data_IF_329322580717
#
_entry.id   IF_329322580717
#
_cell.length_a   1.000
_cell.length_b   1.000
_cell.length_c   1.000
_cell.angle_alpha   90.00
_cell.angle_beta   90.00
_cell.angle_gamma   90.00
#
_symmetry.space_group_name_H-M   'P 1'
#
loop_
_entity.id
_entity.type
_entity.pdbx_description
1 polymer ?
#
# COMPACT_ATOMS: atom_id res chain seq x y z
N UNK A 1 -49.04 -30.54 20.79
CA UNK A 1 -48.45 -29.41 20.74
C UNK A 1 -48.57 -28.57 21.45
N UNK A 2 -47.46 -28.31 22.42
CA UNK A 2 -47.79 -27.38 23.63
C UNK A 2 -45.74 -26.44 23.32
N UNK A 3 -46.15 -25.15 22.46
CA UNK A 3 -45.36 -24.36 22.20
C UNK A 3 -44.67 -23.87 23.29
N UNK A 4 -43.61 -24.16 24.09
CA UNK A 4 -43.11 -23.28 25.70
C UNK A 4 -42.35 -22.39 24.60
N UNK A 5 -42.35 -20.49 24.45
CA UNK A 5 -41.73 -19.60 24.03
C UNK A 5 -40.92 -19.08 25.01
N UNK A 6 -39.70 -19.60 25.55
CA UNK A 6 -39.16 -18.90 26.78
C UNK A 6 -37.89 -18.23 26.25
N UNK A 7 -38.20 -16.73 26.43
CA UNK A 7 -38.01 -15.52 26.00
C UNK A 7 -36.23 -15.56 26.81
N UNK A 8 -34.97 -15.66 26.11
CA UNK A 8 -33.50 -15.87 26.16
C UNK A 8 -32.61 -14.92 26.68
N UNK A 9 -33.13 -13.57 27.51
CA UNK A 9 -32.26 -12.87 27.51
C UNK A 9 -30.95 -13.31 28.76
N UNK A 10 -29.87 -13.97 28.61
CA UNK A 10 -29.25 -14.66 29.68
C UNK A 10 -28.21 -15.60 29.61
N UNK A 11 -28.15 -16.35 27.96
CA UNK A 11 -27.78 -17.34 27.64
C UNK A 11 -26.45 -16.77 26.74
N UNK A 12 -25.11 -16.95 28.10
CA UNK A 12 -23.52 -17.22 27.60
C UNK A 12 -23.49 -18.64 27.04
N UNK A 13 -23.99 -19.16 25.59
CA UNK A 13 -23.46 -19.87 25.12
C UNK A 13 -22.56 -21.09 26.10
N UNK A 14 -23.54 -22.20 26.27
CA UNK A 14 -22.69 -23.53 26.14
C UNK A 14 -22.43 -23.56 25.30
N UNK A 15 -21.08 -23.41 24.51
CA UNK A 15 -20.27 -23.61 23.52
C UNK A 15 -20.30 -25.19 23.66
N UNK A 16 -20.36 -26.10 22.32
CA UNK A 16 -20.14 -27.96 22.16
C UNK A 16 -19.13 -27.73 22.73
N UNK A 17 -18.06 -27.60 23.95
CA UNK A 17 -16.75 -28.05 24.28
C UNK A 17 -16.52 -27.35 26.03
N UNK A 18 -17.16 -26.69 26.52
CA UNK A 18 -17.23 -26.38 28.08
C UNK A 18 -15.78 -25.73 28.10
N UNK A 19 -14.71 -26.15 29.23
CA UNK A 19 -13.86 -25.37 29.78
C UNK A 19 -12.70 -25.40 28.68
N UNK A 20 -12.69 -26.75 28.01
CA UNK A 20 -11.68 -26.63 26.97
C UNK A 20 -11.64 -25.68 25.54
N UNK A 21 -13.09 -25.78 25.61
CA UNK A 21 -13.64 -24.73 24.42
C UNK A 21 -12.88 -23.39 24.71
N UNK A 22 -13.21 -22.87 26.36
CA UNK A 22 -13.07 -21.60 26.89
C UNK A 22 -11.05 -21.54 26.66
N UNK A 23 -10.37 -22.08 27.30
CA UNK A 23 -9.11 -22.85 26.57
C UNK A 23 -8.15 -22.41 25.62
N UNK A 24 -9.07 -23.35 24.17
CA UNK A 24 -8.70 -23.08 22.99
C UNK A 24 -9.30 -21.10 21.98
N UNK A 25 -7.93 -20.96 21.54
CA UNK A 25 -8.10 -19.86 21.32
C UNK A 25 -8.52 -19.99 20.12
N UNK A 26 -10.04 -19.88 19.69
CA UNK A 26 -11.22 -19.84 18.56
C UNK A 26 -11.13 -18.43 17.91
N UNK A 27 -9.83 -17.76 16.96
CA UNK A 27 -10.40 -16.72 16.30
C UNK A 27 -11.79 -17.32 15.59
N UNK A 28 -12.87 -16.04 15.92
CA UNK A 28 -13.96 -16.48 15.19
C UNK A 28 -13.66 -15.11 14.20
N UNK A 29 -13.87 -16.17 12.83
CA UNK A 29 -13.53 -15.37 11.42
C UNK A 29 -13.44 -14.02 11.03
N UNK A 30 -12.51 -13.81 9.99
CA UNK A 30 -12.58 -12.44 9.66
C UNK A 30 -14.07 -12.15 8.45
N UNK A 31 -14.48 -10.58 8.74
CA UNK A 31 -14.99 -9.98 7.58
C UNK A 31 -14.93 -10.43 6.38
N UNK A 32 -15.30 -11.51 5.26
CA UNK A 32 -15.20 -11.18 3.83
C UNK A 32 -14.71 -9.75 3.66
N UNK A 33 -13.48 -9.73 2.74
CA UNK A 33 -13.47 -8.45 1.98
C UNK A 33 -14.40 -7.72 1.02
N UNK A 34 -14.54 -6.89 1.04
CA UNK A 34 -16.07 -6.22 -0.18
C UNK A 34 -15.30 -6.25 -1.70
N UNK A 35 -14.21 -5.76 -1.64
CA UNK A 35 -13.63 -6.09 -3.04
C UNK A 35 -13.28 -7.97 -3.12
N UNK A 36 -13.80 -8.04 -4.53
CA UNK A 36 -13.15 -9.47 -5.16
C UNK A 36 -12.17 -9.68 -5.49
N UNK A 37 -11.69 -10.69 -5.94
CA UNK A 37 -10.52 -11.30 -6.30
C UNK A 37 -10.29 -10.89 -7.76
N UNK A 38 -11.26 -11.08 -8.40
CA UNK A 38 -11.35 -10.60 -9.68
C UNK A 38 -11.28 -8.69 -10.29
N UNK A 39 -11.36 -8.45 -9.11
CA UNK A 39 -11.45 -6.71 -9.12
C UNK A 39 -10.17 -6.25 -8.52
N UNK A 40 -9.65 -7.44 -7.30
CA UNK A 40 -8.03 -7.03 -6.87
C UNK A 40 -7.03 -7.14 -7.96
N UNK A 41 -7.23 -8.30 -8.81
CA UNK A 41 -6.46 -8.82 -10.43
C UNK A 41 -6.82 -7.35 -11.46
N UNK A 42 -7.54 -6.62 -11.46
CA UNK A 42 -7.92 -5.66 -12.11
C UNK A 42 -7.47 -4.55 -12.14
N UNK A 43 -7.08 -4.58 -10.63
CA UNK A 43 -6.52 -3.23 -9.99
C UNK A 43 -5.29 -3.15 -10.22
N UNK A 44 -4.75 -4.27 -10.04
CA UNK A 44 -3.07 -4.72 -9.92
C UNK A 44 -2.70 -4.56 -11.38
N UNK A 45 -3.13 -5.11 -12.61
CA UNK A 45 -3.16 -4.43 -13.84
C UNK A 45 -3.04 -3.31 -14.24
N UNK A 46 -3.55 -2.26 -13.74
CA UNK A 46 -4.20 -0.86 -13.60
C UNK A 46 -2.96 -0.25 -13.39
N UNK A 47 -2.48 -0.34 -11.94
CA UNK A 47 -1.58 0.18 -11.23
C UNK A 47 0.10 -0.38 -11.90
N UNK A 48 0.21 -1.66 -12.62
CA UNK A 48 1.40 -1.57 -13.56
C UNK A 48 1.88 -1.23 -14.74
N UNK A 49 0.66 -0.94 -15.16
CA UNK A 49 0.49 -0.19 -16.71
C UNK A 49 1.55 1.22 -16.64
N UNK A 50 2.51 1.44 -17.12
CA UNK A 50 3.20 2.85 -17.07
C UNK A 50 2.77 3.92 -17.58
N UNK A 51 2.11 3.62 -18.56
CA UNK A 51 1.08 4.77 -19.23
C UNK A 51 -0.29 5.12 -18.79
N UNK A 52 -0.79 4.66 -17.52
CA UNK A 52 -2.03 5.09 -16.71
C UNK A 52 -1.38 6.15 -15.62
N UNK A 53 -1.62 7.36 -16.19
CA UNK A 53 -1.17 8.78 -15.41
C UNK A 53 -2.25 9.33 -14.35
N UNK A 54 -2.80 7.56 -13.28
CA UNK A 54 -3.13 8.33 -12.04
C UNK A 54 -2.21 8.68 -11.12
N UNK A 55 -2.77 10.09 -11.14
CA UNK A 55 -2.03 11.15 -9.72
C UNK A 55 -2.40 10.53 -8.58
N UNK A 56 -3.62 9.94 -8.23
CA UNK A 56 -3.86 9.67 -6.92
C UNK A 56 -4.68 8.91 -6.53
N UNK A 57 -5.38 7.95 -5.54
CA UNK A 57 -6.19 7.38 -5.34
C UNK A 57 -7.70 7.42 -5.64
N UNK A 58 -8.00 8.83 -5.54
CA UNK A 58 -9.01 9.47 -6.04
C UNK A 58 -9.47 8.96 -7.27
N UNK A 59 -9.00 9.35 -8.19
CA UNK A 59 -8.79 9.26 -9.58
C UNK A 59 -9.17 7.53 -10.18
N UNK A 60 -8.16 6.57 -9.05
CA UNK A 60 -7.88 4.65 -9.02
C UNK A 60 -9.32 4.44 -8.97
N UNK A 61 -10.05 5.24 -7.46
CA UNK A 61 -11.52 5.17 -7.12
C UNK A 61 -12.47 5.37 -8.03
N UNK A 62 -12.56 6.67 -8.55
CA UNK A 62 -13.48 6.85 -9.55
C UNK A 62 -13.82 5.99 -10.84
N UNK A 63 -12.36 5.67 -11.27
CA UNK A 63 -12.21 4.46 -12.56
C UNK A 63 -12.55 3.22 -12.04
N UNK A 64 -12.61 2.91 -10.72
CA UNK A 64 -13.10 1.80 -9.97
C UNK A 64 -14.51 1.55 -10.30
N UNK A 65 -15.07 2.64 -9.50
CA UNK A 65 -16.34 2.35 -9.38
C UNK A 65 -17.27 2.76 -10.63
N UNK A 66 -16.59 3.38 -11.74
CA UNK A 66 -17.27 3.35 -13.24
C UNK A 66 -17.69 1.91 -13.69
N UNK A 67 -16.32 1.10 -13.67
CA UNK A 67 -15.63 -0.21 -14.03
C UNK A 67 -16.78 -0.94 -13.57
N UNK A 68 -16.91 -0.89 -12.40
CA UNK A 68 -17.60 -2.15 -11.68
C UNK A 68 -19.09 -1.81 -10.84
N UNK A 69 -19.23 -0.49 -11.30
CA UNK A 69 -20.66 -0.15 -11.01
C UNK A 69 -21.30 -0.03 -9.44
N UNK A 70 -20.00 0.52 -8.78
CA UNK A 70 -19.89 -0.10 -7.15
C UNK A 70 -20.08 1.33 -6.62
N UNK A 71 -20.23 1.18 -5.13
CA UNK A 71 -20.29 2.64 -4.44
C UNK A 71 -19.05 2.09 -3.03
N UNK A 72 -17.73 2.42 -3.54
CA UNK A 72 -16.90 1.68 -2.34
C UNK A 72 -16.48 3.24 -1.60
N UNK A 73 -16.68 3.51 0.06
CA UNK A 73 -15.87 4.34 0.74
C UNK A 73 -14.56 4.43 0.43
N UNK A 74 -14.16 5.95 0.19
CA UNK A 74 -12.61 6.09 -0.43
C UNK A 74 -11.94 5.61 0.73
N UNK A 75 -11.78 5.26 2.05
CA UNK A 75 -11.15 5.24 3.38
C UNK A 75 -11.34 3.42 3.24
N UNK A 76 -11.93 2.44 2.87
CA UNK A 76 -11.63 1.25 2.51
C UNK A 76 -11.05 1.15 1.69
N UNK A 77 -11.30 1.94 -0.03
CA UNK A 77 -10.64 1.61 -0.97
C UNK A 77 -8.94 1.95 -0.66
N UNK A 78 -8.50 3.28 -0.20
CA UNK A 78 -7.48 3.45 0.15
C UNK A 78 -6.75 2.19 0.97
N UNK A 79 -7.31 1.84 2.24
CA UNK A 79 -6.84 1.07 3.00
C UNK A 79 -6.41 -0.22 2.51
N UNK A 80 -7.82 -0.64 1.06
CA UNK A 80 -7.45 -1.82 0.62
C UNK A 80 -5.65 -1.70 0.03
N UNK A 81 -5.82 -0.68 -1.07
CA UNK A 81 -4.69 -0.76 -1.96
C UNK A 81 -3.47 -0.53 -1.29
N UNK A 82 -3.57 0.29 0.13
CA UNK A 82 -2.08 0.17 0.45
C UNK A 82 -1.75 -1.10 1.49
N UNK A 83 -2.82 -1.84 1.97
CA UNK A 83 -2.39 -2.70 2.75
C UNK A 83 -1.58 -4.23 1.50
N UNK A 84 -2.55 -3.74 0.35
CA UNK A 84 -2.24 -5.16 -0.67
C UNK A 84 -1.49 -5.05 -1.50
N UNK A 85 -0.93 -3.72 -2.20
CA UNK A 85 -0.11 -3.06 -2.99
C UNK A 85 0.75 -2.56 -2.04
N UNK A 86 1.42 -2.20 -1.09
CA UNK A 86 1.85 -1.75 -0.41
C UNK A 86 2.23 0.23 -1.42
N UNK A 87 1.15 0.61 -1.70
CA UNK A 87 1.23 1.61 -2.91
C UNK A 87 1.23 3.18 -1.81
N UNK A 88 2.03 3.78 -2.40
CA UNK A 88 2.25 4.93 -1.66
C UNK A 88 2.21 6.02 -2.71
N UNK A 89 1.56 7.21 -2.58
CA UNK A 89 1.62 8.53 -3.55
C UNK A 89 2.96 8.90 -3.48
N UNK A 90 4.06 8.84 -4.45
CA UNK A 90 5.16 9.38 -3.63
C UNK A 90 5.16 10.70 -4.75
N UNK A 91 5.09 11.88 -4.38
CA UNK A 91 5.18 12.89 -4.90
C UNK A 91 6.89 13.14 -5.27
N UNK A 92 6.84 13.31 -6.82
CA UNK A 92 8.33 14.50 -6.72
C UNK A 92 8.38 15.29 -5.96
N UNK A 93 9.82 15.32 -5.50
CA UNK A 93 10.42 16.79 -5.04
C UNK A 93 10.12 17.83 -5.91
N UNK A 94 9.91 19.13 -5.78
CA UNK A 94 9.84 20.14 -6.16
C UNK A 94 10.97 20.18 -7.04
N UNK A 95 10.69 19.99 -8.09
CA UNK A 95 11.68 20.29 -9.20
C UNK A 95 12.12 21.81 -9.01
N UNK A 96 13.23 22.79 -9.41
CA UNK A 96 13.19 23.96 -9.81
C UNK A 96 13.02 24.14 -11.27
N UNK A 97 12.11 24.49 -11.93
CA UNK A 97 11.62 24.67 -12.87
C UNK A 97 11.78 25.02 -14.02
N UNK A 98 13.18 26.21 -13.54
CA UNK A 98 14.12 26.96 -14.27
C UNK A 98 15.92 26.17 -14.45
N UNK A 99 15.41 24.63 -14.27
CA UNK A 99 17.06 23.95 -14.33
C UNK A 99 16.66 23.87 -15.65
N UNK A 100 17.35 24.38 -16.46
CA UNK A 100 18.04 23.40 -17.64
C UNK A 100 18.67 22.31 -17.82
N UNK A 101 17.74 21.76 -18.89
CA UNK A 101 18.25 20.34 -18.60
C UNK A 101 19.94 20.30 -19.18
N UNK A 102 20.12 21.01 -19.90
CA UNK A 102 21.54 20.89 -20.61
C UNK A 102 22.74 21.41 -19.43
N UNK A 103 22.31 22.16 -18.61
CA UNK A 103 23.44 22.64 -17.08
C UNK A 103 22.93 21.33 -16.63
N UNK A 104 21.88 20.47 -15.87
CA UNK A 104 22.39 19.01 -15.50
C UNK A 104 22.59 17.66 -16.06
N UNK A 105 22.59 17.74 -16.99
CA UNK A 105 23.56 17.02 -17.96
C UNK A 105 25.21 17.14 -17.84
N UNK A 106 25.66 18.47 -17.80
CA UNK A 106 27.33 18.92 -17.74
C UNK A 106 27.68 18.49 -15.92
N UNK A 107 26.50 19.17 -15.37
CA UNK A 107 26.75 18.66 -13.85
C UNK A 107 27.01 17.34 -13.55
N UNK A 108 26.47 16.48 -13.87
CA UNK A 108 26.44 15.39 -13.78
C UNK A 108 27.89 14.37 -14.26
N UNK A 109 28.60 14.96 -14.60
CA UNK A 109 30.38 14.49 -15.29
C UNK A 109 31.53 15.11 -14.52
N UNK A 110 31.25 15.96 -13.00
CA UNK A 110 32.63 16.41 -12.58
C UNK A 110 32.93 15.54 -11.13
N UNK A 111 32.47 14.46 -10.81
CA UNK A 111 32.46 13.43 -9.52
C UNK A 111 33.79 12.74 -9.86
N UNK A 112 34.61 12.45 -11.42
CA UNK A 112 35.59 11.67 -11.09
C UNK A 112 36.85 12.20 -11.13
N UNK A 113 36.85 13.78 -11.92
CA UNK A 113 38.08 14.08 -11.05
C UNK A 113 38.39 14.89 -9.87
N UNK A 114 37.45 14.81 -9.03
CA UNK A 114 37.64 14.87 -7.60
C UNK A 114 38.13 14.22 -7.06
N UNK A 115 38.05 12.40 -7.07
CA UNK A 115 38.35 11.20 -7.20
C UNK A 115 40.25 11.42 -6.27
N UNK A 116 40.40 11.50 -7.77
CA UNK A 116 42.00 11.88 -8.03
C UNK A 116 42.89 12.83 -7.33
N UNK A 117 42.29 14.03 -6.97
CA UNK A 117 42.53 14.44 -6.35
C UNK A 117 42.75 14.46 -5.11
N UNK A 118 42.10 13.51 -4.55
CA UNK A 118 41.39 13.20 -2.91
C UNK A 118 43.47 11.79 -2.72
N UNK A 119 43.18 10.64 -3.96
CA UNK A 119 43.99 9.97 -4.07
C UNK A 119 45.38 10.71 -3.86
N UNK A 120 45.73 11.92 -4.82
CA UNK A 120 46.79 12.25 -4.61
C UNK A 120 47.86 12.74 -3.30
N UNK A 121 46.83 12.71 -2.52
CA UNK A 121 47.23 13.80 -1.34
C UNK A 121 47.24 12.60 0.21
N UNK A 122 46.46 11.66 -0.32
CA UNK A 122 46.92 10.67 0.46
C UNK A 122 48.51 9.93 0.11
N UNK A 123 48.75 10.06 -0.74
CA UNK A 123 50.01 9.23 -1.54
C UNK A 123 51.66 10.25 -0.83
N UNK A 124 51.38 11.72 -0.49
CA UNK A 124 52.05 12.23 -0.10
C UNK A 124 51.99 12.56 1.13
N UNK A 125 51.24 11.89 1.98
CA UNK A 125 51.20 12.20 3.67
C UNK A 125 52.00 10.68 4.13
N UNK A 126 51.95 10.38 2.95
CA UNK A 126 52.75 8.56 3.59
C UNK A 126 54.03 8.36 2.95
N UNK A 127 54.66 9.59 2.62
CA UNK A 127 55.72 9.57 2.23
C UNK A 127 56.80 10.63 3.14
N UNK A 128 56.03 11.14 4.36
CA UNK A 128 56.71 11.78 5.51
C UNK A 128 57.29 10.87 6.39
#
# INVERSE_FOLDING_TARGET
MLITTVFKHGAVYILPGGLEGLMSHRKTGYKPSIITAEQQEAIKEQMHKPDNGFVGFIELLAWFNEKFNTDVNYKTFHGFVVRKFDAKIRTARKLHVKKDPEAVAAFRKTSVVNVKKYLKTKEKDTKK
#
